data_IF_903084587635
#
_entry.id   IF_903084587635
#
_cell.length_a   1.000
_cell.length_b   1.000
_cell.length_c   1.000
_cell.angle_alpha   90.00
_cell.angle_beta   90.00
_cell.angle_gamma   90.00
#
_symmetry.space_group_name_H-M   'P 1'
#
loop_
_entity.id
_entity.type
_entity.pdbx_description
1 polymer ?
#
# COMPACT_ATOMS: atom_id res chain seq x y z
N UNK A 1 12.13 30.00 -0.23
CA UNK A 1 11.60 29.13 0.42
C UNK A 1 10.47 28.37 0.10
N UNK A 2 10.65 27.20 -0.04
CA UNK A 2 9.63 26.44 -0.30
C UNK A 2 9.90 25.31 -1.90
N UNK A 3 10.75 24.58 -2.01
CA UNK A 3 10.49 23.87 -3.34
C UNK A 3 9.20 22.93 -3.07
N UNK A 4 8.45 22.98 -3.09
CA UNK A 4 6.88 22.13 -3.05
C UNK A 4 7.33 21.13 -4.04
N UNK A 5 8.15 20.27 -3.42
CA UNK A 5 8.07 18.79 -4.32
C UNK A 5 6.95 17.97 -4.07
N UNK A 6 5.80 18.21 -5.24
CA UNK A 6 4.60 17.36 -5.20
C UNK A 6 5.25 15.75 -4.65
N UNK A 7 5.14 15.38 -3.43
CA UNK A 7 5.01 14.23 -3.23
C UNK A 7 4.06 13.58 -4.40
N UNK A 8 4.32 12.30 -4.91
CA UNK A 8 3.81 11.95 -5.60
C UNK A 8 2.60 10.99 -4.30
N UNK A 9 1.50 10.86 -4.51
CA UNK A 9 0.27 9.85 -3.49
C UNK A 9 -0.48 9.07 -4.48
N UNK A 10 -1.23 8.07 -3.78
CA UNK A 10 -1.22 7.46 -4.84
C UNK A 10 -2.98 7.36 -3.77
N UNK A 11 -3.50 7.56 -4.88
CA UNK A 11 -5.41 7.61 -4.61
C UNK A 11 -5.90 6.35 -3.98
N UNK A 12 -7.28 6.22 -3.52
CA UNK A 12 -7.45 5.31 -3.32
C UNK A 12 -8.29 4.33 -4.37
N UNK A 13 -8.52 4.84 -5.27
CA UNK A 13 -8.69 4.31 -6.69
C UNK A 13 -8.15 3.40 -7.39
N UNK A 14 -6.71 3.92 -7.62
CA UNK A 14 -5.30 3.92 -7.77
C UNK A 14 -4.73 2.87 -7.02
N UNK A 15 -4.87 3.09 -5.69
CA UNK A 15 -4.81 1.53 -4.48
C UNK A 15 -5.24 0.42 -5.27
N UNK A 16 -6.91 0.29 -5.01
CA UNK A 16 -7.55 -0.77 -5.92
C UNK A 16 -6.95 -1.04 -7.41
N UNK A 17 -6.95 -0.62 -8.25
CA UNK A 17 -6.10 -0.75 -9.33
C UNK A 17 -4.69 -1.52 -9.37
N UNK A 18 -3.66 -1.04 -7.89
CA UNK A 18 -2.67 -1.62 -8.01
C UNK A 18 -2.65 -3.03 -7.43
N UNK A 19 -3.28 -2.98 -6.76
CA UNK A 19 -3.87 -4.09 -5.62
C UNK A 19 -4.11 -4.87 -6.58
N UNK A 20 -5.34 -4.92 -7.75
CA UNK A 20 -5.70 -5.86 -7.92
C UNK A 20 -4.81 -6.64 -9.36
N UNK A 21 -3.62 -5.79 -9.79
CA UNK A 21 -2.77 -6.49 -10.91
C UNK A 21 -1.70 -6.93 -10.14
N UNK A 22 -1.61 -7.79 -8.56
CA UNK A 22 -0.69 -8.35 -8.02
C UNK A 22 -1.47 -9.30 -7.75
N UNK A 23 -0.88 -10.33 -8.96
CA UNK A 23 -1.95 -11.49 -8.95
C UNK A 23 -1.92 -12.58 -7.96
N UNK A 24 -0.84 -12.49 -6.94
CA UNK A 24 -0.56 -13.56 -5.72
C UNK A 24 -1.45 -13.27 -4.58
N UNK A 25 -1.77 -12.35 -4.73
CA UNK A 25 -3.03 -11.73 -3.63
C UNK A 25 -4.27 -11.71 -3.97
N UNK A 26 -5.20 -12.59 -3.04
CA UNK A 26 -6.34 -13.14 -2.24
C UNK A 26 -7.31 -11.79 -3.00
N UNK A 27 -8.47 -12.50 -2.88
CA UNK A 27 -9.81 -10.58 -2.78
C UNK A 27 -9.46 -10.13 -1.15
N UNK A 28 -9.64 -10.88 -0.27
CA UNK A 28 -9.78 -11.20 0.96
C UNK A 28 -8.92 -10.10 1.43
N UNK A 29 -7.45 -10.37 1.50
CA UNK A 29 -6.13 -9.86 1.47
C UNK A 29 -6.29 -8.45 0.39
N UNK A 30 -6.55 -8.06 -0.71
CA UNK A 30 -6.85 -7.39 -1.19
C UNK A 30 -7.81 -6.04 -0.05
N UNK A 31 -8.81 -6.85 0.10
CA UNK A 31 -9.56 -5.84 0.78
C UNK A 31 -9.41 -5.52 2.34
N UNK A 32 -8.42 -6.61 2.96
CA UNK A 32 -7.82 -6.25 4.13
C UNK A 32 -6.50 -5.21 4.37
N UNK A 33 -5.93 -5.33 3.14
CA UNK A 33 -5.06 -4.56 2.94
C UNK A 33 -5.68 -2.73 2.54
N UNK A 34 -6.73 -2.67 1.56
CA UNK A 34 -7.45 -1.27 1.87
C UNK A 34 -8.25 -0.68 2.81
N UNK A 35 -8.50 -2.09 3.91
CA UNK A 35 -8.38 -1.64 5.15
C UNK A 35 -7.89 -0.68 6.21
N UNK A 36 -6.64 -1.35 6.02
CA UNK A 36 -5.07 -1.13 6.37
C UNK A 36 -5.24 0.35 5.87
N UNK A 37 -5.19 1.07 4.99
CA UNK A 37 -5.00 2.31 4.26
C UNK A 37 -5.95 2.79 4.25
N UNK A 38 -7.35 2.58 4.94
CA UNK A 38 -8.01 3.59 5.26
C UNK A 38 -8.05 3.98 6.33
N UNK A 39 -7.34 3.45 7.33
CA UNK A 39 -6.97 3.39 8.79
C UNK A 39 -5.88 4.39 9.02
N UNK A 40 -4.93 4.32 7.80
CA UNK A 40 -3.83 5.33 8.03
C UNK A 40 -4.03 6.56 7.36
N UNK A 41 -5.05 6.56 6.43
CA UNK A 41 -4.87 7.49 5.51
C UNK A 41 -6.22 7.88 5.02
N UNK A 42 -6.82 9.21 5.60
CA UNK A 42 -8.01 9.66 5.40
C UNK A 42 -8.25 10.38 3.86
N UNK A 43 -7.06 10.15 2.98
CA UNK A 43 -6.74 10.74 1.77
C UNK A 43 -5.99 9.82 0.64
N UNK A 44 -4.95 10.87 0.30
CA UNK A 44 -4.34 10.05 -0.75
C UNK A 44 -3.00 9.80 0.02
N UNK A 45 -2.59 8.41 -0.45
CA UNK A 45 -1.74 7.65 0.44
C UNK A 45 0.20 8.25 0.19
N UNK A 46 0.56 8.71 1.00
CA UNK A 46 2.30 8.79 0.23
C UNK A 46 3.06 7.78 0.29
N UNK A 47 4.22 7.88 0.16
CA UNK A 47 5.09 6.74 0.65
C UNK A 47 5.61 6.16 2.05
N UNK A 48 5.25 7.17 2.96
CA UNK A 48 5.49 7.04 4.45
C UNK A 48 4.23 6.08 5.14
N UNK A 49 3.21 6.41 4.52
CA UNK A 49 1.89 5.53 4.49
C UNK A 49 2.26 3.86 4.59
N UNK A 50 2.21 3.68 2.81
CA UNK A 50 2.94 2.56 2.23
C UNK A 50 3.95 1.85 3.59
N UNK A 51 5.02 2.41 3.83
CA UNK A 51 5.42 1.54 4.71
C UNK A 51 5.43 1.40 5.99
N UNK A 52 4.41 2.85 6.63
CA UNK A 52 4.00 1.68 8.16
C UNK A 52 2.92 0.53 7.61
N UNK A 53 1.97 0.84 6.21
CA UNK A 53 0.94 -0.28 6.29
C UNK A 53 1.83 -1.93 6.02
N UNK A 54 2.86 -1.37 5.33
CA UNK A 54 3.74 -2.75 5.07
C UNK A 54 4.17 -2.96 6.44
N UNK A 55 5.16 -2.55 7.10
CA UNK A 55 5.81 -3.12 8.40
C UNK A 55 4.46 -3.47 9.16
N UNK A 56 3.25 -2.67 9.17
CA UNK A 56 1.99 -3.44 10.23
C UNK A 56 1.81 -4.91 9.19
N UNK A 57 1.65 -5.03 8.30
CA UNK A 57 1.21 -6.19 7.51
C UNK A 57 2.49 -7.74 7.72
N UNK A 58 3.84 -7.45 7.58
CA UNK A 58 4.56 -7.95 8.18
C UNK A 58 5.34 -8.66 9.42
N UNK A 59 4.54 -7.44 10.57
CA UNK A 59 4.31 -7.63 11.90
C UNK A 59 2.96 -8.23 12.53
N UNK A 60 1.73 -8.39 11.63
CA UNK A 60 0.63 -8.99 12.11
C UNK A 60 0.59 -10.80 11.54
N UNK A 61 0.80 -11.26 13.20
CA UNK A 61 1.30 -12.73 12.73
C UNK A 61 -0.36 -13.64 12.77
N UNK A 62 -1.20 -12.97 12.16
CA UNK A 62 -2.60 -13.65 11.94
C UNK A 62 -2.62 -14.18 10.42
N UNK A 63 -1.81 -14.25 10.00
CA UNK A 63 -1.83 -15.58 9.12
C UNK A 63 -2.85 -14.83 7.59
N UNK A 64 -2.68 -13.71 7.82
CA UNK A 64 -4.26 -13.13 6.57
C UNK A 64 -3.22 -12.93 5.36
N UNK A 65 -1.65 -12.56 5.82
CA UNK A 65 -0.98 -11.56 4.43
C UNK A 65 0.52 -12.77 4.22
N UNK A 66 0.86 -13.22 3.53
CA UNK A 66 2.35 -13.83 3.43
C UNK A 66 3.62 -12.58 3.89
N UNK A 67 4.70 -12.49 3.98
CA UNK A 67 5.92 -11.77 4.22
C UNK A 67 6.38 -11.33 2.54
N UNK A 68 6.24 -12.53 1.43
CA UNK A 68 6.52 -12.16 0.43
C UNK A 68 5.17 -11.20 -0.32
N UNK A 69 4.09 -11.03 0.17
CA UNK A 69 2.71 -10.78 -0.30
C UNK A 69 3.21 -8.79 -0.50
N UNK A 70 3.04 -8.96 1.45
CA UNK A 70 3.13 -8.01 1.59
C UNK A 70 4.74 -6.83 1.49
N UNK A 71 5.63 -7.53 0.82
CA UNK A 71 6.85 -6.85 0.00
C UNK A 71 6.14 -6.75 -1.33
N UNK A 72 5.60 -7.40 -2.15
CA UNK A 72 5.57 -7.19 -3.06
C UNK A 72 4.69 -6.29 -3.67
N UNK A 73 3.55 -6.02 -2.30
CA UNK A 73 2.70 -4.86 -2.29
C UNK A 73 3.38 -3.63 -2.05
N UNK A 74 4.93 -3.83 -1.18
CA UNK A 74 5.75 -2.57 -0.87
C UNK A 74 5.90 -2.00 -2.58
N UNK A 75 6.42 -3.50 -3.29
CA UNK A 75 7.53 -2.85 -4.42
C UNK A 75 6.35 -2.02 -5.11
N UNK A 76 5.25 -2.71 -5.36
CA UNK A 76 4.46 -2.48 -6.32
C UNK A 76 3.84 -0.40 -6.10
N UNK A 77 3.44 -0.39 -5.30
CA UNK A 77 2.85 0.93 -4.59
C UNK A 77 3.96 2.15 -4.30
N UNK A 78 5.78 1.76 -4.29
CA UNK A 78 6.41 2.56 -4.54
C UNK A 78 7.01 2.84 -5.95
N UNK A 79 7.47 1.69 -6.86
CA UNK A 79 7.61 1.96 -8.04
C UNK A 79 6.15 2.99 -9.17
N UNK A 80 5.07 2.79 -8.65
CA UNK A 80 4.43 3.91 -8.97
C UNK A 80 4.34 5.15 -8.75
N UNK A 81 5.07 5.63 -6.80
CA UNK A 81 5.67 6.51 -6.65
C UNK A 81 6.53 7.34 -7.50
N UNK A 82 7.82 6.35 -7.96
CA UNK A 82 9.02 6.51 -8.28
C UNK A 82 9.33 6.95 -9.78
N UNK A 83 8.22 6.11 -10.43
CA UNK A 83 7.79 6.45 -11.83
C UNK A 83 7.01 7.60 -12.18
#
# INVERSE_FOLDING_TARGET
>A
MGLFSSEKKISKQKLDELLRKIAILELSEREYIKGLFSRYSSGDISKLEIEKVVRDLKLDTSDKIEREEAETVKQQLLDYLEK
#
